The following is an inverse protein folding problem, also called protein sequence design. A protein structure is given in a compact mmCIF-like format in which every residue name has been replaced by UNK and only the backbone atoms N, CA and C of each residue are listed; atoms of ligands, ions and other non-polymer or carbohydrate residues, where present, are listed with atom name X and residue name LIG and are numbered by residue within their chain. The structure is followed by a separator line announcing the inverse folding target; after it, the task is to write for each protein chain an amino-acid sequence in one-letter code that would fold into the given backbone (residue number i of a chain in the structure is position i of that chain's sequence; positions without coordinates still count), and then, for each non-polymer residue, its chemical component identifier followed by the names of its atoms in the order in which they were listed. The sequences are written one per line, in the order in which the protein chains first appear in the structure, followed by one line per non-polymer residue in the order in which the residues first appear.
data_IF_378957835854
#
_entry.id   IF_378957835854
#
_cell.length_a   1.000
_cell.length_b   1.000
_cell.length_c   1.000
_cell.angle_alpha   90.00
_cell.angle_beta   90.00
_cell.angle_gamma   90.00
#
_symmetry.space_group_name_H-M   'P 1'
#
loop_
_entity.id
_entity.type
_entity.pdbx_description
1 polymer ?
#
# COMPACT_ATOMS: atom_id res chain seq x y z
N UNK A 1 15.31 -1.49 -1.52
CA UNK A 1 14.37 -1.38 -0.20
C UNK A 1 13.63 0.28 -0.49
N UNK A 2 12.21 0.86 -0.69
CA UNK A 2 11.67 1.39 -0.86
C UNK A 2 10.80 1.58 0.94
N UNK A 3 11.71 2.85 1.46
CA UNK A 3 11.27 2.91 3.10
C UNK A 3 9.76 3.18 2.77
N UNK A 4 8.77 3.33 3.67
CA UNK A 4 7.62 3.33 4.12
C UNK A 4 7.65 4.42 5.09
N UNK A 5 7.27 6.00 5.07
CA UNK A 5 6.78 7.14 6.08
C UNK A 5 5.91 6.37 6.78
N UNK A 6 5.49 7.07 8.27
CA UNK A 6 4.76 6.35 9.01
C UNK A 6 3.60 7.41 8.72
N UNK A 7 3.56 8.00 8.09
CA UNK A 7 2.27 9.09 7.17
C UNK A 7 1.62 8.40 6.26
N UNK A 8 3.07 8.12 5.58
CA UNK A 8 2.08 7.12 3.94
C UNK A 8 1.59 5.45 4.70
N UNK A 9 2.18 5.23 5.48
CA UNK A 9 1.67 3.74 6.57
C UNK A 9 0.12 4.57 6.93
N UNK A 10 0.10 5.35 7.50
CA UNK A 10 -1.11 5.47 8.47
C UNK A 10 -2.20 5.97 7.17
N UNK A 11 -2.03 6.48 6.00
CA UNK A 11 -2.65 6.75 5.37
C UNK A 11 -3.13 5.93 3.95
N UNK A 12 -2.68 4.85 4.06
CA UNK A 12 -2.89 3.81 3.61
C UNK A 12 -3.61 2.61 4.66
N UNK A 13 -3.53 2.62 5.99
CA UNK A 13 -4.01 1.87 6.86
C UNK A 13 -5.41 2.76 6.73
N UNK A 14 -5.53 4.01 7.03
CA UNK A 14 -7.36 4.70 6.73
C UNK A 14 -8.02 4.64 5.66
N UNK A 15 -7.13 4.14 4.38
CA UNK A 15 -7.75 4.20 2.80
C UNK A 15 -8.38 2.87 2.89
N UNK A 16 -7.76 1.77 3.68
CA UNK A 16 -8.07 0.45 3.40
C UNK A 16 -9.25 -0.02 4.46
N UNK A 17 -9.35 0.84 5.54
CA UNK A 17 -10.19 0.84 6.69
C UNK A 17 -11.56 1.10 6.19
N UNK A 18 -11.64 2.21 5.51
CA UNK A 18 -12.60 3.34 5.20
C UNK A 18 -13.33 2.57 3.72
N UNK A 19 -12.44 2.11 2.82
CA UNK A 19 -13.22 1.42 1.29
C UNK A 19 -13.56 -0.06 1.67
N UNK A 20 -12.59 -0.92 2.34
CA UNK A 20 -12.70 -1.95 2.36
C UNK A 20 -13.45 -2.66 3.73
N UNK A 21 -13.55 -2.23 5.18
CA UNK A 21 -13.46 -2.04 6.39
C UNK A 21 -12.71 -3.26 7.11
N UNK A 22 -11.09 -3.41 6.45
CA UNK A 22 -9.77 -4.01 6.79
C UNK A 22 -9.32 -2.88 7.75
N UNK A 23 -8.72 -3.43 8.92
CA UNK A 23 -8.05 -2.81 9.97
C UNK A 23 -6.72 -3.86 9.42
N UNK A 24 -5.61 -2.60 9.21
CA UNK A 24 -4.64 -3.05 8.72
C UNK A 24 -3.18 -2.09 9.63
N UNK A 25 -3.46 -1.80 11.10
CA UNK A 25 -2.68 -0.63 11.83
C UNK A 25 -1.43 -1.75 12.57
N UNK A 26 -1.66 -3.06 12.63
CA UNK A 26 -0.98 -4.24 13.42
C UNK A 26 -0.34 -4.73 12.04
N UNK A 27 -0.17 -4.63 11.32
CA UNK A 27 0.48 -5.40 10.11
C UNK A 27 1.55 -4.74 9.16
N UNK A 28 2.37 -3.99 9.54
CA UNK A 28 3.20 -3.01 8.86
C UNK A 28 4.18 -3.76 8.48
N UNK A 29 4.88 -4.49 9.12
CA UNK A 29 6.03 -5.22 8.68
C UNK A 29 5.84 -6.07 7.30
N UNK A 30 4.62 -6.92 7.28
CA UNK A 30 4.04 -7.82 6.37
C UNK A 30 3.57 -6.49 5.22
N UNK A 31 2.77 -5.72 5.07
CA UNK A 31 2.40 -4.47 4.14
C UNK A 31 4.12 -3.43 3.55
N UNK A 32 4.99 -3.55 4.35
CA UNK A 32 6.23 -3.04 3.63
C UNK A 32 7.09 -3.94 2.90
N UNK A 33 7.05 -5.42 3.08
CA UNK A 33 7.62 -6.26 2.61
C UNK A 33 6.99 -6.77 1.02
N UNK A 34 5.39 -7.06 1.40
CA UNK A 34 4.79 -6.96 0.31
C UNK A 34 4.71 -5.41 -1.05
N UNK A 35 4.52 -4.64 -0.47
CA UNK A 35 4.52 -3.58 -0.98
C UNK A 35 6.32 -2.84 -1.65
N UNK A 36 7.36 -3.27 -0.92
CA UNK A 36 8.88 -2.57 -1.23
C UNK A 36 8.59 -4.03 -2.34
N UNK A 37 8.45 -5.11 -3.01
CA UNK A 37 8.47 -6.06 -3.84
C UNK A 37 7.48 -5.49 -5.26
N UNK A 38 6.37 -5.03 -4.61
CA UNK A 38 5.62 -4.59 -5.92
C UNK A 38 5.88 -3.13 -6.52
N UNK A 39 6.70 -2.29 -5.61
CA UNK A 39 7.00 -0.73 -6.36
C UNK A 39 8.46 -1.32 -6.67
N UNK A 40 9.52 -1.93 -6.63
CA UNK A 40 10.48 -2.82 -6.69
C UNK A 40 9.90 -3.08 -8.44
N UNK A 41 9.20 -4.26 -8.55
CA UNK A 41 8.45 -4.46 -9.59
C UNK A 41 8.37 -3.81 -10.75
N UNK A 42 7.28 -2.66 -10.46
CA UNK A 42 6.92 -1.58 -10.82
C UNK A 42 7.87 -0.36 -11.76
N UNK A 43 9.19 -0.72 -11.33
CA UNK A 43 10.62 0.41 -11.47
C UNK A 43 10.01 1.49 -10.55
N UNK A 44 9.11 1.87 -9.40
CA UNK A 44 8.57 2.84 -9.05
C UNK A 44 9.27 3.43 -7.75
N UNK A 45 9.45 4.74 -7.54
CA UNK A 45 10.54 5.46 -6.23
C UNK A 45 10.00 5.39 -5.17
N UNK A 46 8.36 5.56 -4.95
CA UNK A 46 8.14 6.20 -3.82
C UNK A 46 6.99 5.18 -3.34
N UNK A 47 6.48 4.91 -2.01
CA UNK A 47 4.92 4.32 -1.66
C UNK A 47 3.96 5.27 -2.21
N UNK A 48 3.86 6.49 -1.90
CA UNK A 48 2.99 7.46 -2.84
C UNK A 48 2.58 7.20 -3.74
N UNK A 49 3.82 7.46 -5.02
CA UNK A 49 3.40 7.15 -6.20
C UNK A 49 2.53 5.03 -6.31
N UNK A 50 3.07 4.68 -5.67
CA UNK A 50 2.21 3.38 -5.67
C UNK A 50 0.68 3.59 -5.42
N UNK A 51 0.54 4.27 -4.34
CA UNK A 51 -0.99 4.66 -3.26
C UNK A 51 -1.64 5.49 -4.50
N UNK A 52 -0.92 6.11 -5.19
CA UNK A 52 -1.69 6.93 -6.39
C UNK A 52 -2.32 5.88 -7.46
N UNK A 53 -1.19 4.79 -7.90
CA UNK A 53 -1.36 3.79 -9.19
C UNK A 53 -2.92 3.25 -8.31
N UNK A 54 -2.88 2.61 -6.93
CA UNK A 54 -4.00 1.75 -6.22
C UNK A 54 -5.33 2.23 -6.04
N UNK A 55 -5.20 3.76 -6.28
CA UNK A 55 -6.21 4.64 -6.12
C UNK A 55 -7.10 4.81 -7.26
N UNK A 56 -6.26 4.86 -8.55
CA UNK A 56 -6.29 5.40 -9.93
C UNK A 56 -6.95 4.19 -10.75
N UNK A 57 -6.43 2.41 -10.05
CA UNK A 57 -6.59 1.38 -11.06
C UNK A 57 -7.21 0.29 -9.87
N UNK A 58 -8.68 -0.90 -10.50
CA UNK A 58 -9.39 -1.21 -9.75
C UNK A 58 -8.57 -2.75 -9.75
N UNK A 59 -8.02 -3.08 -10.03
CA UNK A 59 -7.23 -4.28 -10.44
C UNK A 59 -6.02 -4.01 -9.02
N UNK A 60 -5.50 -3.09 -8.93
CA UNK A 60 -4.31 -3.23 -8.09
C UNK A 60 -4.72 -2.89 -6.22
N UNK A 61 -5.87 -2.81 -6.25
CA UNK A 61 -6.87 -2.43 -5.36
C UNK A 61 -7.41 -3.88 -4.72
N UNK A 62 -7.65 -4.92 -5.80
CA UNK A 62 -8.04 -6.55 -5.97
C UNK A 62 -6.99 -7.16 -5.11
N UNK A 63 -5.96 -7.14 -5.74
CA UNK A 63 -4.62 -7.50 -5.30
C UNK A 63 -3.90 -7.34 -3.86
N UNK A 64 -4.75 -6.13 -3.39
CA UNK A 64 -4.18 -5.80 -1.62
C UNK A 64 -5.14 -6.50 -0.69
N UNK A 65 -6.22 -6.94 -1.47
CA UNK A 65 -7.26 -7.38 -0.53
C UNK A 65 -7.04 -9.00 -0.70
N UNK A 66 -6.78 -9.82 -1.98
CA UNK A 66 -7.39 -10.39 -2.03
C UNK A 66 -5.93 -12.00 -1.58
#
# INVERSE_FOLDING_TARGET
MVKITDNEFQDFVKYMNKNYGIDLSKKRILIEGRLSNLIEKKGMNSFSEYLKSVKNNNDEQTMLVN
#
